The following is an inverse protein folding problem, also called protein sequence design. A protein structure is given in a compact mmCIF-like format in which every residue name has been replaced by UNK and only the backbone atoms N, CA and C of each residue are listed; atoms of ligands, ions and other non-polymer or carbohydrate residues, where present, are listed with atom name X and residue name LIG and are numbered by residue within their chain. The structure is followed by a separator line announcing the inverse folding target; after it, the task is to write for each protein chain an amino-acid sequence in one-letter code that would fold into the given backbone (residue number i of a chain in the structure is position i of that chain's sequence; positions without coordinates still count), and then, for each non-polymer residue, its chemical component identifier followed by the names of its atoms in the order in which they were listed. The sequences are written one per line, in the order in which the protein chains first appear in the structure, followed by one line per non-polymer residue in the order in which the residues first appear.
data_IF_753872404479
#
_entry.id   IF_753872404479
#
_cell.length_a   1.000
_cell.length_b   1.000
_cell.length_c   1.000
_cell.angle_alpha   90.00
_cell.angle_beta   90.00
_cell.angle_gamma   90.00
#
_symmetry.space_group_name_H-M   'P 1'
#
loop_
_entity.id
_entity.type
_entity.pdbx_description
1 polymer ?
#
# COMPACT_ATOMS: atom_id res chain seq x y z
N UNK A 1 -8.33 49.51 8.56
CA UNK A 1 -7.68 48.55 8.05
C UNK A 1 -8.28 47.20 8.19
N UNK A 2 -7.89 46.54 6.74
CA UNK A 2 -8.80 45.47 6.55
C UNK A 2 -8.19 44.47 6.81
N UNK A 3 -8.86 43.47 7.60
CA UNK A 3 -8.34 42.05 7.83
C UNK A 3 -7.25 41.50 6.87
N UNK A 4 -6.95 42.09 5.89
CA UNK A 4 -6.64 41.22 4.31
C UNK A 4 -4.84 41.97 3.95
N UNK A 5 -4.57 43.36 5.15
CA UNK A 5 -3.77 44.09 5.11
C UNK A 5 -2.83 43.62 5.97
N UNK A 6 -3.14 42.70 7.17
CA UNK A 6 -2.14 42.20 8.25
C UNK A 6 -1.47 41.46 7.69
N UNK A 7 -0.40 41.23 8.67
CA UNK A 7 1.03 40.03 8.27
C UNK A 7 0.42 38.59 8.52
N UNK A 8 1.03 37.84 7.73
CA UNK A 8 0.22 36.21 7.87
C UNK A 8 0.76 35.41 9.30
N UNK A 9 1.90 36.32 10.05
CA UNK A 9 1.78 36.17 11.32
C UNK A 9 0.84 36.18 12.32
N UNK A 10 0.63 37.35 12.14
CA UNK A 10 -0.77 38.21 13.16
C UNK A 10 -2.21 37.20 12.56
N UNK A 11 -2.38 36.67 11.40
CA UNK A 11 -3.67 36.29 10.87
C UNK A 11 -3.43 34.68 11.35
N UNK A 12 -2.44 33.54 11.96
CA UNK A 12 -2.18 32.32 12.06
C UNK A 12 -2.07 32.66 13.57
N UNK A 13 -1.75 34.01 14.54
CA UNK A 13 -1.89 33.91 16.00
C UNK A 13 -3.51 33.71 15.89
N UNK A 14 -4.11 34.61 15.08
CA UNK A 14 -5.83 35.35 15.58
C UNK A 14 -6.15 33.87 15.14
N UNK A 15 -6.13 32.89 14.27
CA UNK A 15 -6.86 31.68 13.72
C UNK A 15 -5.87 30.80 15.12
N UNK A 16 -5.08 30.81 15.49
CA UNK A 16 -4.35 29.72 16.50
C UNK A 16 -5.32 29.88 17.92
N UNK A 17 -5.39 31.55 18.19
CA UNK A 17 -6.59 31.72 19.45
C UNK A 17 -7.96 30.97 19.00
N UNK A 18 -8.65 31.12 18.20
CA UNK A 18 -9.93 31.01 17.61
C UNK A 18 -10.32 29.68 18.36
N UNK A 19 -9.11 28.35 17.79
CA UNK A 19 -8.89 26.81 17.91
C UNK A 19 -10.72 26.11 17.79
N UNK A 20 -10.92 26.72 16.73
CA UNK A 20 -11.94 26.43 16.23
C UNK A 20 -12.12 26.26 14.49
N UNK A 21 -12.43 24.64 14.63
CA UNK A 21 -12.73 24.28 12.93
C UNK A 21 -13.37 24.95 12.52
N UNK A 22 -14.91 25.64 12.42
CA UNK A 22 -15.59 26.07 12.34
C UNK A 22 -15.61 27.67 11.28
N UNK A 23 -14.59 28.47 12.51
CA UNK A 23 -13.74 29.61 11.98
C UNK A 23 -12.97 29.10 10.19
N UNK A 24 -12.22 28.13 10.75
CA UNK A 24 -11.57 27.47 8.90
C UNK A 24 -12.42 27.24 8.09
N UNK A 25 -13.43 26.65 8.38
CA UNK A 25 -14.55 26.05 7.75
C UNK A 25 -14.83 27.68 6.95
N UNK A 26 -15.33 28.52 7.56
CA UNK A 26 -15.92 29.70 6.94
C UNK A 26 -14.71 30.56 6.44
N UNK A 27 -13.95 30.20 6.72
CA UNK A 27 -12.56 30.92 5.84
C UNK A 27 -12.03 30.08 4.55
N UNK A 28 -12.37 28.72 4.48
CA UNK A 28 -12.43 28.31 3.25
C UNK A 28 -12.93 28.56 1.34
N UNK A 29 -12.50 29.21 0.82
CA UNK A 29 -13.07 29.53 -0.48
C UNK A 29 -13.36 30.92 -0.75
N UNK A 30 -13.40 32.07 0.66
CA UNK A 30 -13.04 33.34 0.79
C UNK A 30 -12.07 34.06 0.20
N UNK A 31 -10.88 33.84 0.23
CA UNK A 31 -9.66 34.41 -0.08
C UNK A 31 -8.58 33.27 -0.20
N UNK A 32 -7.73 32.87 -1.10
CA UNK A 32 -6.33 32.77 -1.53
C UNK A 32 -5.60 32.36 -0.50
N UNK A 33 -5.53 33.90 0.62
CA UNK A 33 -4.41 34.03 1.44
C UNK A 33 -5.31 33.46 2.76
N UNK A 34 -6.30 32.79 3.10
CA UNK A 34 -6.79 32.05 3.90
C UNK A 34 -6.65 30.72 3.66
N UNK A 35 -7.32 29.97 1.86
CA UNK A 35 -6.53 29.08 2.27
C UNK A 35 -5.64 28.70 1.96
N UNK A 36 -4.16 29.04 2.39
CA UNK A 36 -2.49 28.43 2.48
C UNK A 36 -2.83 28.83 3.57
N UNK A 37 -3.07 30.03 4.53
CA UNK A 37 -3.08 29.87 6.09
C UNK A 37 -3.79 28.73 6.89
N UNK A 38 -5.35 28.42 6.36
CA UNK A 38 -5.67 27.38 7.01
C UNK A 38 -5.08 25.96 6.36
N UNK A 39 -4.71 25.55 5.56
CA UNK A 39 -3.30 24.66 5.06
C UNK A 39 -2.35 24.72 5.82
N UNK A 40 -1.72 25.55 6.62
CA UNK A 40 -0.58 25.67 7.32
C UNK A 40 0.07 24.81 8.34
N UNK A 41 0.93 24.08 8.08
CA UNK A 41 1.64 23.19 9.17
C UNK A 41 1.49 23.14 10.74
N UNK A 42 1.98 24.44 10.93
CA UNK A 42 1.80 25.10 12.32
C UNK A 42 0.62 25.26 13.06
N UNK A 43 -0.43 25.40 12.17
CA UNK A 43 -1.75 25.75 12.72
C UNK A 43 -2.70 24.72 12.08
N UNK A 44 -2.29 23.86 11.70
CA UNK A 44 -3.12 22.31 11.63
C UNK A 44 -2.93 21.87 13.05
N UNK A 45 -1.62 21.48 13.70
CA UNK A 45 -1.00 21.04 14.29
C UNK A 45 -1.50 21.07 15.81
N UNK A 46 -1.63 22.95 16.32
CA UNK A 46 -2.47 23.34 17.02
C UNK A 46 -4.27 22.73 17.16
N UNK A 47 -4.59 22.17 15.93
CA UNK A 47 -5.81 22.25 16.28
C UNK A 47 -6.22 20.50 17.25
N UNK A 48 -7.07 21.24 17.63
CA UNK A 48 -8.09 19.67 19.04
C UNK A 48 -9.05 19.19 18.27
N UNK A 49 -8.72 18.20 17.88
CA UNK A 49 -9.91 17.03 17.22
C UNK A 49 -10.22 16.17 18.44
N UNK A 50 -10.05 16.38 19.62
CA UNK A 50 -10.46 15.33 20.58
C UNK A 50 -12.16 14.77 21.39
N UNK A 51 -12.57 15.64 19.89
CA UNK A 51 -14.28 15.80 20.32
C UNK A 51 -14.82 14.65 19.28
N UNK A 52 -16.42 14.25 19.77
CA UNK A 52 -16.98 13.30 19.28
C UNK A 52 -17.83 14.52 18.15
N UNK A 53 -17.99 15.85 18.18
CA UNK A 53 -18.44 16.31 17.57
C UNK A 53 -17.82 16.79 16.26
N UNK A 54 -15.96 17.31 16.79
CA UNK A 54 -15.17 18.42 16.02
C UNK A 54 -14.65 16.85 14.91
N UNK A 55 -15.18 15.71 14.82
CA UNK A 55 -14.69 14.27 13.99
C UNK A 55 -15.73 14.73 12.57
N UNK A 56 -16.77 14.97 12.90
CA UNK A 56 -17.83 15.13 11.87
C UNK A 56 -17.86 16.67 11.10
N UNK A 57 -16.98 17.99 11.99
CA UNK A 57 -16.99 19.23 11.35
C UNK A 57 -15.70 18.84 10.71
N UNK A 58 -14.97 18.38 11.33
CA UNK A 58 -13.41 17.90 10.06
C UNK A 58 -14.07 17.15 8.31
N UNK A 59 -15.06 16.33 8.80
CA UNK A 59 -14.93 16.00 7.71
C UNK A 59 -16.28 16.86 6.88
N UNK A 60 -17.06 17.50 7.25
CA UNK A 60 -17.51 18.80 6.79
C UNK A 60 -16.50 19.74 6.19
N UNK A 61 -15.21 20.06 6.60
CA UNK A 61 -14.12 20.69 6.80
C UNK A 61 -13.61 20.13 5.16
N UNK A 62 -13.31 19.03 5.20
CA UNK A 62 -12.91 17.83 3.95
C UNK A 62 -13.77 18.04 2.67
N UNK A 63 -14.86 18.33 3.02
CA UNK A 63 -15.79 18.31 1.82
C UNK A 63 -16.01 19.38 1.34
N UNK A 64 -15.88 20.08 2.18
CA UNK A 64 -16.12 21.53 1.56
C UNK A 64 -14.85 22.31 0.65
N UNK A 65 -13.65 22.03 1.27
CA UNK A 65 -12.08 21.73 0.35
C UNK A 65 -12.20 21.13 -0.65
N UNK A 66 -13.05 20.13 -0.64
CA UNK A 66 -12.84 19.21 -1.73
C UNK A 66 -14.12 19.63 -2.90
N UNK A 67 -15.35 20.23 -2.53
CA UNK A 67 -16.54 20.36 -3.33
C UNK A 67 -15.82 22.14 -3.77
N UNK A 68 -15.04 22.38 -3.60
CA UNK A 68 -14.24 24.11 -4.14
C UNK A 68 -13.25 23.50 -4.56
N UNK A 69 -12.89 22.01 -5.28
CA UNK A 69 -11.44 21.60 -5.40
C UNK A 69 -10.92 21.89 -6.60
N UNK A 70 -11.98 22.53 -7.88
CA UNK A 70 -11.17 23.04 -9.25
C UNK A 70 -10.58 24.49 -9.47
N UNK A 71 -11.05 25.06 -8.16
CA UNK A 71 -10.26 26.43 -8.29
C UNK A 71 -9.12 26.87 -7.30
N UNK A 72 -9.27 25.69 -5.95
CA UNK A 72 -8.06 25.91 -5.05
C UNK A 72 -6.46 24.73 -5.19
N UNK A 73 -6.87 23.67 -5.99
CA UNK A 73 -6.24 22.61 -6.33
C UNK A 73 -5.11 23.11 -7.69
N UNK A 74 -5.72 23.90 -8.52
CA UNK A 74 -5.00 24.81 -8.99
C UNK A 74 -4.04 26.08 -8.50
N UNK A 75 -4.85 26.34 -7.66
CA UNK A 75 -3.79 27.59 -7.11
C UNK A 75 -2.73 27.27 -5.95
N UNK A 76 -2.86 25.98 -5.20
CA UNK A 76 -2.01 25.08 -4.56
C UNK A 76 -0.50 24.51 -5.67
N UNK A 77 -1.11 23.60 -6.38
CA UNK A 77 -0.56 23.06 -7.20
C UNK A 77 0.43 23.88 -7.89
N UNK A 78 0.45 25.07 -8.18
CA UNK A 78 1.56 26.00 -8.85
C UNK A 78 2.32 27.05 -7.53
N UNK A 79 1.57 26.60 -6.95
CA UNK A 79 3.42 27.17 -5.75
C UNK A 79 3.77 27.02 -4.44
N UNK A 80 3.97 25.50 -4.54
CA UNK A 80 4.54 24.72 -3.28
C UNK A 80 5.27 23.11 -3.40
N UNK A 81 6.17 22.94 -4.15
CA UNK A 81 6.77 21.68 -4.25
C UNK A 81 8.37 22.22 -3.59
N UNK A 82 8.13 22.37 -2.38
CA UNK A 82 9.39 22.44 -1.30
C UNK A 82 8.97 22.23 0.27
N UNK A 83 9.01 21.38 1.19
CA UNK A 83 9.17 21.13 2.09
C UNK A 83 8.08 21.08 2.80
N UNK A 84 7.95 19.57 3.28
CA UNK A 84 7.40 19.41 4.43
C UNK A 84 7.46 18.00 5.22
N UNK A 85 7.75 17.97 6.77
CA UNK A 85 8.11 16.85 7.68
C UNK A 85 7.20 17.11 8.50
N UNK A 86 6.32 15.98 9.35
CA UNK A 86 6.21 15.17 10.92
C UNK A 86 5.30 14.71 11.03
N UNK A 87 5.03 14.03 11.94
CA UNK A 87 3.89 12.89 12.59
C UNK A 87 3.01 13.55 13.44
N UNK A 88 1.59 13.04 12.94
CA UNK A 88 1.02 11.78 14.05
C UNK A 88 -0.37 11.54 13.71
N UNK A 89 -1.33 10.83 13.95
CA UNK A 89 -1.88 9.63 14.41
C UNK A 89 -3.25 9.38 13.98
N UNK A 90 -4.12 9.27 12.81
CA UNK A 90 -5.13 8.49 13.24
C UNK A 90 -5.87 7.80 11.66
N UNK A 91 -6.76 7.21 12.12
CA UNK A 91 -7.51 5.66 11.22
C UNK A 91 -8.36 6.60 9.86
N UNK A 92 -8.32 5.83 8.28
CA UNK A 92 -9.22 6.07 7.21
C UNK A 92 -9.29 5.06 6.19
N UNK A 93 -10.58 4.51 6.43
CA UNK A 93 -10.91 3.66 5.53
C UNK A 93 -11.54 3.61 4.17
N UNK A 94 -12.28 4.62 3.63
CA UNK A 94 -13.64 4.98 3.00
C UNK A 94 -13.16 5.45 1.88
N UNK A 95 -12.06 6.00 1.73
CA UNK A 95 -11.58 7.30 0.59
C UNK A 95 -11.00 6.70 -0.77
N UNK A 96 -10.57 5.03 -0.99
CA UNK A 96 -10.42 4.69 -1.72
C UNK A 96 -10.81 5.05 -3.20
N UNK A 97 -12.17 4.69 -3.52
CA UNK A 97 -12.94 4.37 -4.43
C UNK A 97 -13.47 5.00 -5.13
N UNK A 98 -12.91 6.89 -5.30
CA UNK A 98 -13.93 7.43 -5.90
C UNK A 98 -13.00 8.34 -6.39
N UNK A 99 -11.69 8.68 -7.24
CA UNK A 99 -11.48 10.04 -7.56
C UNK A 99 -10.09 9.47 -8.42
N UNK A 100 -9.60 10.14 -9.61
CA UNK A 100 -9.06 10.62 -10.57
C UNK A 100 -7.15 10.54 -10.25
N UNK A 101 -6.64 10.10 -11.10
CA UNK A 101 -5.34 9.86 -10.97
C UNK A 101 -4.26 11.37 -10.21
N UNK A 102 -4.81 12.62 -11.24
CA UNK A 102 -3.67 13.81 -10.78
C UNK A 102 -4.27 14.17 -9.30
N UNK A 103 -5.25 13.73 -8.94
CA UNK A 103 -6.50 13.80 -7.90
C UNK A 103 -5.39 12.91 -6.58
N UNK A 104 -5.40 12.30 -7.09
CA UNK A 104 -4.18 11.04 -5.81
C UNK A 104 -3.31 11.13 -5.90
N UNK A 105 -2.70 12.45 -6.55
CA UNK A 105 -0.98 12.03 -6.36
C UNK A 105 -0.87 13.31 -5.20
N UNK A 106 -1.97 14.40 -5.53
CA UNK A 106 -2.15 15.23 -4.02
C UNK A 106 -2.56 14.80 -2.70
N UNK A 107 -3.67 13.73 -3.04
CA UNK A 107 -4.51 12.81 -2.03
C UNK A 107 -2.83 12.22 -1.43
N UNK A 108 -1.84 11.63 -2.06
CA UNK A 108 -0.91 11.09 -0.99
C UNK A 108 0.23 11.71 -0.85
N UNK A 109 0.17 13.55 -0.97
CA UNK A 109 0.90 14.14 -0.13
C UNK A 109 -0.05 14.51 1.10
N UNK A 110 -0.90 14.53 1.17
CA UNK A 110 -2.09 14.91 1.96
C UNK A 110 -2.12 13.19 3.11
N UNK A 111 -2.45 12.59 2.51
CA UNK A 111 -2.27 11.01 2.93
C UNK A 111 -0.73 10.81 3.32
N UNK A 112 0.30 11.24 2.75
CA UNK A 112 1.61 11.37 3.71
C UNK A 112 1.49 12.20 5.17
N UNK A 113 0.91 12.87 4.79
CA UNK A 113 0.28 13.84 6.49
C UNK A 113 -0.79 12.75 7.16
N UNK A 114 -1.51 12.30 7.09
CA UNK A 114 -2.40 11.27 7.70
C UNK A 114 -2.43 9.98 7.46
N UNK A 115 -1.39 8.84 6.68
CA UNK A 115 -1.35 7.54 6.71
C UNK A 115 -0.87 6.83 8.05
N UNK A 116 -0.19 7.28 8.52
CA UNK A 116 0.67 7.01 10.19
C UNK A 116 0.07 6.16 10.50
N UNK A 117 -1.57 6.36 10.76
CA UNK A 117 -1.75 5.23 11.72
C UNK A 117 -2.31 3.74 11.32
N UNK A 118 -2.97 3.28 10.35
CA UNK A 118 -3.23 2.59 9.80
C UNK A 118 -2.08 1.37 9.45
N UNK A 119 -0.87 1.62 9.88
CA UNK A 119 0.62 1.53 8.91
C UNK A 119 1.49 0.60 9.97
N UNK A 120 1.06 1.72 11.62
CA UNK A 120 2.23 1.61 12.78
C UNK A 120 1.73 1.24 13.88
N UNK A 121 0.75 0.08 14.08
CA UNK A 121 0.44 -0.85 14.49
C UNK A 121 1.87 -2.16 15.27
N UNK A 122 2.94 -1.79 14.32
CA UNK A 122 4.07 -2.94 14.33
C UNK A 122 5.08 -2.43 15.35
N UNK A 123 4.96 -0.59 16.17
CA UNK A 123 6.42 -0.53 16.52
C UNK A 123 6.56 -0.57 18.02
N UNK A 124 5.21 -1.46 18.54
CA UNK A 124 5.54 -1.44 20.26
C UNK A 124 6.45 -2.49 20.62
N UNK A 125 6.18 -3.79 19.99
CA UNK A 125 6.85 -4.52 20.84
C UNK A 125 8.68 -4.82 19.92
N UNK A 126 8.91 -4.00 19.26
CA UNK A 126 10.28 -4.18 18.54
C UNK A 126 11.51 -4.09 19.49
N UNK A 127 11.90 -5.15 19.37
CA UNK A 127 13.74 -4.73 20.24
C UNK A 127 14.47 -3.56 19.33
N UNK A 128 15.00 -2.92 20.15
CA UNK A 128 16.13 -1.36 19.41
C UNK A 128 17.02 -2.35 18.58
N UNK A 129 17.29 -3.63 17.92
CA UNK A 129 18.09 -4.26 17.00
C UNK A 129 16.76 -5.01 16.16
N UNK A 130 15.47 -5.22 16.36
CA UNK A 130 14.36 -5.40 15.15
C UNK A 130 13.12 -4.70 14.61
N UNK A 131 12.68 -4.38 13.76
CA UNK A 131 12.00 -3.40 13.07
C UNK A 131 11.08 -4.07 11.95
N UNK A 132 9.63 -4.01 12.43
CA UNK A 132 8.60 -4.83 11.80
C UNK A 132 8.10 -3.46 11.26
N UNK A 133 7.66 -3.77 10.15
CA UNK A 133 7.56 -2.57 8.66
C UNK A 133 6.41 -3.25 8.00
N UNK A 134 5.33 -2.35 7.49
CA UNK A 134 4.28 -2.48 6.43
C UNK A 134 4.87 -1.72 5.91
N UNK A 135 4.38 -1.60 4.24
CA UNK A 135 4.65 -0.63 3.39
C UNK A 135 3.77 -1.16 1.96
N UNK A 136 3.02 -0.12 2.03
CA UNK A 136 2.24 -0.05 0.06
C UNK A 136 2.92 0.97 -0.84
N UNK A 137 2.80 0.82 -1.77
CA UNK A 137 3.71 2.07 -2.45
C UNK A 137 3.95 2.21 -3.45
N UNK A 138 4.03 3.05 -4.51
CA UNK A 138 4.14 2.96 -6.03
C UNK A 138 6.15 2.67 -6.22
N UNK A 139 5.58 2.33 -7.21
CA UNK A 139 7.96 1.88 -7.80
C UNK A 139 8.52 2.88 -7.77
N UNK A 140 8.20 3.92 -7.25
CA UNK A 140 8.71 5.39 -8.03
C UNK A 140 9.20 5.75 -6.18
N UNK A 141 8.13 5.45 -5.11
CA UNK A 141 8.89 5.66 -3.64
C UNK A 141 9.67 4.11 -3.11
N UNK A 142 9.24 3.12 -3.44
CA UNK A 142 9.78 2.54 -3.42
C UNK A 142 11.85 2.42 -3.84
N UNK A 143 11.93 2.79 -4.68
CA UNK A 143 13.04 3.14 -5.23
C UNK A 143 13.50 4.30 -4.88
N UNK A 144 13.20 5.70 -4.62
CA UNK A 144 13.43 7.01 -3.90
C UNK A 144 13.43 7.38 -2.56
N UNK A 145 12.94 6.48 -2.23
CA UNK A 145 12.79 6.08 -0.47
C UNK A 145 12.62 5.34 0.45
N UNK A 146 12.25 4.51 -0.18
CA UNK A 146 12.39 2.95 0.90
C UNK A 146 13.78 2.59 0.67
N UNK A 147 14.44 2.26 -0.56
CA UNK A 147 15.80 1.92 -1.05
C UNK A 147 16.47 2.67 0.12
N UNK A 148 16.71 4.08 -0.51
CA UNK A 148 17.74 4.71 0.88
C UNK A 148 17.20 4.75 2.13
N UNK A 149 16.17 4.61 2.67
CA UNK A 149 15.60 4.27 4.26
C UNK A 149 16.56 2.99 4.39
N UNK A 150 16.21 2.13 4.02
CA UNK A 150 16.57 0.41 4.08
C UNK A 150 18.31 0.49 4.42
N UNK A 151 18.75 1.57 3.36
CA UNK A 151 20.09 1.44 3.47
C UNK A 151 21.00 1.84 4.35
N UNK A 152 20.28 2.87 5.14
CA UNK A 152 20.97 3.60 5.87
C UNK A 152 20.46 3.04 7.42
N UNK A 153 19.89 1.76 7.52
CA UNK A 153 19.52 0.77 8.27
C UNK A 153 20.35 0.20 8.92
N UNK A 154 22.01 0.26 8.33
CA UNK A 154 23.11 -0.86 8.23
C UNK A 154 23.79 -1.39 9.99
N UNK A 155 22.88 -1.02 10.26
CA UNK A 155 22.91 -1.80 11.84
C UNK A 155 21.78 -2.68 12.64
N UNK A 156 20.60 -3.09 11.66
CA UNK A 156 19.69 -3.40 12.11
C UNK A 156 20.27 -4.81 12.16
N UNK A 157 19.60 -5.94 13.15
CA UNK A 157 19.73 -7.50 13.22
C UNK A 157 18.99 -7.85 12.46
N UNK A 158 17.36 -7.87 13.04
CA UNK A 158 16.20 -8.12 12.42
C UNK A 158 15.42 -7.35 11.50
N UNK A 159 14.64 -7.72 10.62
CA UNK A 159 13.95 -6.91 9.96
C UNK A 159 12.75 -8.17 9.17
N UNK A 160 11.69 -7.58 10.12
CA UNK A 160 10.42 -8.02 9.54
C UNK A 160 9.37 -7.27 8.38
N UNK A 161 9.42 -7.67 7.05
CA UNK A 161 8.96 -6.61 5.74
C UNK A 161 7.92 -7.04 5.12
N UNK A 162 6.76 -6.88 5.54
CA UNK A 162 5.09 -6.62 4.58
C UNK A 162 5.08 -6.03 3.59
N UNK A 163 5.84 -5.79 2.40
CA UNK A 163 5.69 -5.07 1.24
C UNK A 163 4.64 -4.68 0.08
N UNK A 164 4.02 -4.21 -0.36
CA UNK A 164 3.38 -4.11 -1.51
C UNK A 164 3.93 -3.00 -2.91
N UNK A 165 4.39 -3.04 -4.00
CA UNK A 165 5.18 -2.28 -4.90
C UNK A 165 3.72 -2.18 -6.01
N UNK A 166 3.40 -1.12 -6.49
CA UNK A 166 2.87 -0.79 -7.34
C UNK A 166 3.24 0.20 -9.00
N UNK A 167 3.27 -0.84 -9.87
CA UNK A 167 3.69 0.18 -11.28
C UNK A 167 4.95 -0.03 -11.19
N UNK A 168 5.78 -1.02 -10.75
CA UNK A 168 7.25 -1.27 -12.00
C UNK A 168 7.06 -1.62 -12.73
N UNK A 169 7.75 -0.26 -13.95
CA UNK A 169 7.74 -1.30 -15.31
C UNK A 169 9.07 -2.45 -15.49
N UNK A 170 8.34 -3.23 -16.23
CA UNK A 170 8.95 -4.37 -16.33
C UNK A 170 9.69 -5.09 -15.71
N UNK A 171 10.28 -4.62 -14.20
CA UNK A 171 11.09 -5.05 -13.12
C UNK A 171 10.04 -5.82 -11.66
N UNK A 172 10.49 -6.91 -11.71
CA UNK A 172 9.88 -7.53 -10.57
C UNK A 172 10.95 -7.82 -9.22
N UNK A 173 10.42 -7.80 -7.95
CA UNK A 173 11.40 -7.88 -7.04
C UNK A 173 11.61 -9.07 -6.95
N UNK A 174 13.04 -9.72 -7.29
CA UNK A 174 13.29 -11.14 -7.44
C UNK A 174 14.74 -10.98 -5.73
N UNK A 175 14.97 -12.37 -5.60
CA UNK A 175 16.31 -11.99 -5.03
C UNK A 175 17.95 -11.82 -5.45
N UNK A 176 17.87 -11.56 -6.06
CA UNK A 176 18.93 -10.03 -7.17
C UNK A 176 18.61 -9.12 -6.57
N UNK A 177 17.33 -8.56 -7.02
CA UNK A 177 17.06 -7.10 -6.80
C UNK A 177 17.45 -6.92 -5.11
N UNK A 178 16.62 -7.60 -4.09
CA UNK A 178 16.65 -7.52 -2.63
C UNK A 178 18.39 -7.35 -2.45
N UNK A 179 18.79 -8.07 -2.87
CA UNK A 179 20.28 -7.99 -2.41
C UNK A 179 20.77 -6.87 -3.04
N UNK A 180 20.89 -6.58 -4.03
CA UNK A 180 21.80 -5.85 -4.60
C UNK A 180 21.50 -3.80 -3.88
N UNK A 181 19.75 -3.96 -4.02
CA UNK A 181 19.34 -3.21 -3.55
C UNK A 181 19.57 -2.50 -2.18
N UNK A 182 19.40 -3.69 -1.09
CA UNK A 182 18.91 -3.93 -0.14
C UNK A 182 19.73 -4.48 1.16
N UNK A 183 20.18 -5.48 0.98
CA UNK A 183 20.94 -6.59 1.85
C UNK A 183 22.11 -6.41 1.84
N UNK A 184 22.92 -6.09 0.63
CA UNK A 184 23.88 -6.08 1.09
C UNK A 184 24.64 -4.76 1.43
N UNK A 185 23.86 -3.86 1.92
CA UNK A 185 23.70 -2.93 3.09
C UNK A 185 23.54 -3.07 4.20
N UNK A 186 23.12 -4.28 4.52
CA UNK A 186 22.83 -4.30 5.94
C UNK A 186 23.02 -5.80 6.13
N UNK A 187 24.63 -5.81 6.82
CA UNK A 187 26.02 -6.39 7.16
C UNK A 187 25.50 -6.78 8.17
N UNK A 188 24.63 -6.62 9.26
CA UNK A 188 24.49 -6.91 10.34
C UNK A 188 23.06 -7.77 10.44
N UNK A 189 22.23 -7.65 9.06
CA UNK A 189 20.81 -8.74 9.18
C UNK A 189 20.68 -9.51 9.39
N UNK A 190 21.21 -10.43 10.56
CA UNK A 190 20.83 -12.07 10.28
C UNK A 190 19.44 -12.67 10.41
N UNK A 191 18.57 -12.05 10.49
CA UNK A 191 17.21 -12.68 10.41
C UNK A 191 16.34 -11.76 9.36
N UNK A 192 15.98 -11.91 8.70
CA UNK A 192 15.23 -11.41 7.34
C UNK A 192 14.02 -12.11 7.02
N UNK A 193 12.42 -11.68 7.53
CA UNK A 193 11.47 -12.29 7.48
C UNK A 193 10.60 -11.05 6.88
N UNK A 194 10.06 -11.88 5.46
CA UNK A 194 9.25 -10.93 4.52
C UNK A 194 8.39 -11.54 3.85
N UNK A 195 7.30 -10.44 3.25
CA UNK A 195 6.35 -10.78 2.29
C UNK A 195 6.16 -9.85 1.49
N UNK A 196 6.79 -9.73 0.44
CA UNK A 196 6.57 -8.42 -0.83
C UNK A 196 5.80 -8.73 -2.07
N UNK A 197 4.52 -8.25 -2.47
CA UNK A 197 4.08 -8.44 -3.62
C UNK A 197 4.17 -7.27 -4.41
N UNK A 198 5.15 -7.42 -5.83
CA UNK A 198 4.76 -6.37 -6.79
C UNK A 198 3.63 -7.15 -8.12
N UNK A 199 3.30 -5.52 -7.96
CA UNK A 199 2.35 -5.71 -9.58
C UNK A 199 3.44 -4.99 -10.13
N UNK A 200 3.54 -5.70 -11.65
CA UNK A 200 3.94 -4.66 -12.71
C UNK A 200 2.67 -4.80 -13.45
N UNK A 201 3.22 -3.61 -14.09
CA UNK A 201 2.18 -3.05 -15.15
C UNK A 201 3.08 -2.54 -16.54
N UNK A 202 3.36 -2.94 -17.49
CA UNK A 202 3.63 -2.38 -18.39
C UNK A 202 2.73 -2.40 -20.11
N UNK A 203 2.12 -1.42 -20.04
CA UNK A 203 1.27 -1.17 -21.16
C UNK A 203 2.04 -1.38 -22.62
N UNK A 204 3.35 -0.89 -22.87
CA UNK A 204 3.98 -1.11 -24.24
C UNK A 204 4.53 -2.47 -24.96
N UNK A 205 4.58 -3.78 -23.78
CA UNK A 205 5.14 -4.71 -24.47
C UNK A 205 5.29 -5.85 -23.85
N UNK A 206 4.80 -7.35 -23.70
CA UNK A 206 4.83 -8.25 -23.04
C UNK A 206 5.72 -8.08 -22.13
N UNK A 207 4.87 -8.54 -20.61
CA UNK A 207 5.65 -9.09 -19.57
C UNK A 207 6.01 -10.08 -19.58
N UNK A 208 7.44 -10.54 -19.74
CA UNK A 208 8.28 -11.62 -19.25
C UNK A 208 8.17 -11.58 -17.94
N UNK A 209 7.47 -12.66 -16.90
CA UNK A 209 7.61 -12.66 -15.43
C UNK A 209 8.60 -13.83 -15.20
N UNK A 210 9.36 -14.02 -14.71
CA UNK A 210 10.06 -15.03 -14.14
C UNK A 210 9.00 -16.09 -13.41
N UNK A 211 9.48 -17.77 -14.08
CA UNK A 211 8.89 -18.64 -13.42
C UNK A 211 9.08 -18.52 -11.80
N UNK A 212 8.33 -19.64 -11.35
CA UNK A 212 8.18 -19.67 -9.54
C UNK A 212 9.73 -20.23 -9.30
N UNK A 213 10.02 -20.87 -10.52
CA UNK A 213 11.60 -22.18 -10.04
C UNK A 213 12.82 -20.90 -10.36
N UNK A 214 12.58 -20.05 -11.40
CA UNK A 214 13.23 -18.58 -11.53
C UNK A 214 13.70 -17.95 -10.27
N UNK A 215 12.47 -17.71 -9.92
CA UNK A 215 12.60 -16.55 -8.58
C UNK A 215 12.77 -17.40 -7.42
N UNK A 216 12.53 -18.74 -7.04
CA UNK A 216 13.38 -19.18 -5.52
C UNK A 216 14.79 -19.50 -5.92
N UNK A 217 15.40 -19.94 -7.37
CA UNK A 217 16.62 -19.87 -7.79
C UNK A 217 17.55 -18.89 -7.38
N UNK A 218 16.79 -17.13 -7.84
CA UNK A 218 17.76 -16.36 -7.26
C UNK A 218 17.69 -15.95 -5.49
N UNK A 219 16.79 -16.84 -4.42
CA UNK A 219 17.49 -16.39 -3.40
C UNK A 219 18.19 -17.66 -2.78
N UNK A 220 18.00 -19.24 -3.90
CA UNK A 220 19.53 -20.14 -2.99
C UNK A 220 20.60 -19.74 -3.23
N UNK A 221 20.83 -18.96 -4.38
CA UNK A 221 22.19 -18.72 -4.78
C UNK A 221 22.75 -17.69 -3.58
N UNK A 222 21.73 -16.71 -3.54
CA UNK A 222 22.75 -15.92 -2.41
C UNK A 222 22.18 -16.12 -0.80
N UNK A 223 22.33 -17.90 -0.43
CA UNK A 223 21.95 -18.40 0.35
C UNK A 223 21.02 -17.92 1.88
N UNK A 224 19.54 -17.49 0.99
CA UNK A 224 18.61 -17.22 1.87
C UNK A 224 17.51 -18.81 2.17
N UNK A 225 17.33 -18.45 3.14
CA UNK A 225 16.02 -19.18 3.90
C UNK A 225 15.01 -19.68 2.44
N UNK A 226 14.23 -20.79 3.04
CA UNK A 226 13.34 -21.34 1.99
C UNK A 226 12.18 -20.32 1.70
N UNK A 227 11.82 -20.00 0.71
CA UNK A 227 10.98 -18.88 0.24
C UNK A 227 9.85 -19.32 -0.94
N UNK A 228 8.39 -19.13 -0.67
CA UNK A 228 7.45 -18.98 -0.90
C UNK A 228 7.45 -18.08 -2.23
N UNK A 229 7.64 -18.49 -3.90
CA UNK A 229 7.37 -17.67 -5.06
C UNK A 229 5.92 -18.11 -5.64
N UNK A 230 5.35 -16.53 -5.90
CA UNK A 230 3.65 -17.46 -6.08
C UNK A 230 4.04 -16.02 -7.45
N UNK A 231 4.02 -16.54 -8.66
CA UNK A 231 4.08 -15.26 -9.63
C UNK A 231 2.23 -15.69 -10.44
N UNK A 232 2.00 -15.02 -10.55
CA UNK A 232 0.66 -14.75 -11.27
C UNK A 232 0.56 -13.92 -12.70
N UNK A 233 0.95 -14.97 -13.85
CA UNK A 233 1.90 -14.42 -15.02
C UNK A 233 0.36 -14.47 -15.62
N UNK A 234 -0.08 -13.07 -16.43
CA UNK A 234 -1.46 -12.81 -17.35
C UNK A 234 -0.36 -12.68 -18.70
N UNK A 235 -0.41 -13.80 -19.34
CA UNK A 235 -0.14 -13.70 -20.56
C UNK A 235 -1.05 -13.09 -21.59
N UNK A 236 -2.39 -12.63 -21.25
CA UNK A 236 -3.15 -11.54 -22.14
C UNK A 236 -3.32 -10.12 -21.66
N UNK A 237 -3.13 -9.60 -20.21
CA UNK A 237 -2.97 -8.64 -20.17
C UNK A 237 -1.49 -7.81 -19.70
N UNK A 238 -1.82 -6.79 -19.68
CA UNK A 238 -0.44 -5.55 -19.32
C UNK A 238 -0.04 -5.47 -18.01
N UNK A 239 -0.64 -6.21 -17.25
CA UNK A 239 -0.79 -6.75 -15.42
C UNK A 239 0.38 -8.02 -14.60
N UNK A 240 1.20 -8.16 -14.59
CA UNK A 240 1.07 -8.94 -13.88
C UNK A 240 1.87 -9.17 -12.16
N UNK A 241 1.60 -10.20 -11.63
CA UNK A 241 1.68 -10.04 -10.17
C UNK A 241 3.00 -11.12 -9.54
N UNK A 242 3.59 -10.84 -9.00
CA UNK A 242 4.81 -11.38 -8.22
C UNK A 242 4.80 -11.64 -6.53
N UNK A 243 4.40 -12.33 -5.62
CA UNK A 243 4.58 -12.18 -4.73
C UNK A 243 5.79 -13.38 -4.29
N UNK A 244 6.38 -12.51 -3.34
CA UNK A 244 7.65 -13.75 -2.62
C UNK A 244 7.32 -13.78 -1.08
N UNK A 245 7.77 -14.51 -0.15
CA UNK A 245 7.78 -14.66 1.28
C UNK A 245 8.14 -15.52 2.06
N UNK A 246 9.19 -15.47 3.06
CA UNK A 246 9.82 -16.23 3.91
C UNK A 246 9.08 -17.33 4.20
N UNK A 247 9.55 -18.64 4.63
CA UNK A 247 8.86 -19.66 5.05
C UNK A 247 9.86 -19.90 6.50
N UNK A 248 9.11 -20.58 7.33
CA UNK A 248 7.76 -20.85 7.78
C UNK A 248 7.10 -18.94 7.82
N UNK A 249 6.04 -18.93 6.79
CA UNK A 249 5.11 -17.81 6.55
C UNK A 249 4.44 -17.10 8.22
N UNK A 250 5.53 -16.00 8.61
CA UNK A 250 5.34 -15.40 10.00
C UNK A 250 3.91 -14.34 10.12
N UNK A 251 3.93 -13.93 8.93
CA UNK A 251 2.39 -12.61 8.98
C UNK A 251 0.78 -13.60 9.34
N UNK A 252 0.01 -12.83 9.93
CA UNK A 252 -1.15 -12.82 10.19
C UNK A 252 -2.29 -12.82 9.61
N UNK A 253 -1.80 -12.00 8.18
CA UNK A 253 -2.84 -11.85 7.05
C UNK A 253 -2.13 -12.15 5.76
N UNK A 254 -2.36 -12.89 4.68
CA UNK A 254 -2.10 -12.97 3.47
C UNK A 254 -2.97 -12.43 1.91
N UNK A 255 -2.18 -11.48 1.65
CA UNK A 255 -2.93 -10.33 0.71
C UNK A 255 -2.98 -11.02 -0.68
N UNK A 256 -4.40 -10.73 -1.08
CA UNK A 256 -4.55 -10.81 -2.41
C UNK A 256 -4.02 -12.50 -3.28
N UNK A 257 -4.35 -13.07 -2.47
CA UNK A 257 -4.33 -14.50 -3.39
C UNK A 257 -5.12 -14.60 -4.67
N UNK A 258 -4.90 -15.42 -5.51
CA UNK A 258 -4.95 -15.55 -6.95
C UNK A 258 -5.61 -16.79 -6.97
N UNK A 259 -5.97 -17.35 -8.59
CA UNK A 259 -6.53 -18.83 -8.68
C UNK A 259 -4.99 -19.88 -8.78
N UNK A 260 -3.91 -19.29 -9.21
CA UNK A 260 -2.19 -19.79 -9.61
C UNK A 260 -1.76 -20.15 -8.08
N UNK A 261 -2.15 -19.68 -7.06
CA UNK A 261 -2.30 -20.36 -5.55
C UNK A 261 -1.72 -21.66 -5.74
N UNK A 262 -0.57 -22.14 -5.22
CA UNK A 262 -0.17 -23.66 -5.16
C UNK A 262 -0.63 -24.49 -3.94
N UNK A 263 -0.91 -23.17 -2.90
CA UNK A 263 -1.19 -23.87 -1.32
C UNK A 263 0.29 -23.90 -0.61
N UNK A 264 0.09 -24.40 0.77
CA UNK A 264 0.68 -24.82 1.64
C UNK A 264 0.06 -24.57 3.20
N UNK A 265 0.83 -24.52 4.28
CA UNK A 265 0.39 -24.68 5.35
C UNK A 265 1.11 -23.25 5.72
N UNK A 266 0.00 -22.65 6.13
CA UNK A 266 -0.44 -21.31 6.54
C UNK A 266 -0.37 -21.18 8.03
N UNK A 267 -0.40 -21.61 9.16
CA UNK A 267 -0.75 -22.12 10.62
C UNK A 267 -0.67 -20.32 10.85
N UNK A 268 -0.07 -19.61 10.92
CA UNK A 268 -0.39 -18.18 11.46
C UNK A 268 -1.14 -17.26 11.03
N UNK A 269 -1.45 -17.84 9.51
CA UNK A 269 -2.77 -17.05 8.95
C UNK A 269 -4.14 -16.67 9.89
N UNK A 270 -4.91 -15.60 9.84
CA UNK A 270 -6.07 -15.76 10.28
C UNK A 270 -6.57 -14.70 9.11
N UNK A 271 -6.38 -14.31 8.13
CA UNK A 271 -7.14 -13.05 7.53
C UNK A 271 -6.56 -13.25 6.03
N UNK A 272 -7.36 -13.72 5.52
CA UNK A 272 -6.86 -14.02 3.69
C UNK A 272 -7.76 -13.18 3.00
N UNK A 273 -7.18 -12.42 2.19
CA UNK A 273 -7.74 -11.33 0.97
C UNK A 273 -7.43 -12.48 -0.34
N UNK A 274 -8.43 -12.99 -0.68
CA UNK A 274 -8.84 -13.66 -1.80
C UNK A 274 -8.88 -12.29 -3.64
N UNK A 275 -8.53 -12.52 -4.48
CA UNK A 275 -9.04 -11.95 -5.80
C UNK A 275 -9.12 -12.54 -7.52
N UNK A 276 -9.34 -12.37 -7.78
CA UNK A 276 -9.65 -12.72 -9.16
C UNK A 276 -9.94 -11.34 -10.09
N UNK A 277 -9.00 -10.89 -10.34
CA UNK A 277 -8.68 -9.63 -11.23
C UNK A 277 -8.45 -10.34 -12.70
N UNK A 278 -8.20 -11.68 -12.99
CA UNK A 278 -7.93 -11.42 -13.64
C UNK A 278 -8.88 -12.88 -14.71
N UNK A 279 -8.68 -13.82 -14.15
CA UNK A 279 -9.67 -15.15 -14.29
C UNK A 279 -10.95 -15.33 -12.82
N UNK A 280 -12.28 -15.80 -13.63
CA UNK A 280 -12.98 -16.08 -12.49
C UNK A 280 -12.60 -16.94 -11.35
N UNK A 281 -12.77 -16.98 -10.67
CA UNK A 281 -12.10 -17.88 -9.17
C UNK A 281 -12.72 -19.16 -9.69
N UNK A 282 -11.52 -20.21 -9.59
CA UNK A 282 -11.96 -21.92 -9.68
C UNK A 282 -12.33 -22.54 -8.46
N UNK A 283 -13.20 -23.37 -8.49
CA UNK A 283 -13.78 -24.23 -7.24
C UNK A 283 -12.71 -24.75 -6.41
N UNK A 284 -11.55 -25.55 -7.30
CA UNK A 284 -10.55 -25.87 -6.75
C UNK A 284 -9.53 -25.11 -6.00
N UNK A 285 -9.79 -23.79 -6.49
CA UNK A 285 -9.25 -22.87 -5.71
C UNK A 285 -9.22 -22.38 -4.14
N UNK A 286 -10.38 -22.61 -4.09
CA UNK A 286 -11.24 -22.33 -2.58
C UNK A 286 -11.15 -24.06 -2.05
N UNK A 287 -11.09 -24.85 -2.51
CA UNK A 287 -10.53 -25.86 -1.50
C UNK A 287 -9.07 -25.80 -1.48
N UNK A 288 -7.64 -25.40 -1.98
CA UNK A 288 -6.58 -25.25 -1.68
C UNK A 288 -6.62 -23.65 -0.39
N UNK A 289 -7.38 -22.75 -0.90
CA UNK A 289 -7.26 -22.06 0.05
C UNK A 289 -7.55 -22.91 1.77
N UNK A 290 -9.13 -23.45 1.73
CA UNK A 290 -9.61 -23.53 2.85
C UNK A 290 -8.57 -25.13 3.31
N UNK A 291 -7.59 -25.74 3.08
CA UNK A 291 -6.43 -27.14 3.54
C UNK A 291 -5.18 -26.05 3.87
N UNK A 292 -4.93 -24.50 3.18
CA UNK A 292 -3.71 -23.85 3.62
C UNK A 292 -3.71 -23.08 4.38
N UNK A 293 -4.75 -22.57 4.78
CA UNK A 293 -5.73 -21.57 6.01
C UNK A 293 -6.03 -22.51 7.11
N UNK A 294 -5.75 -23.23 7.95
CA UNK A 294 -6.93 -24.29 8.98
C UNK A 294 -7.01 -23.38 9.90
N UNK A 295 -6.73 -22.54 10.19
CA UNK A 295 -7.06 -21.03 11.21
C UNK A 295 -7.49 -19.90 10.53
N UNK A 296 -8.42 -20.00 9.58
CA UNK A 296 -8.87 -18.83 8.96
C UNK A 296 -9.99 -18.38 9.97
N UNK A 297 -9.61 -17.12 10.17
CA UNK A 297 -11.18 -16.40 11.06
C UNK A 297 -11.79 -15.27 10.15
N UNK A 298 -11.37 -14.42 8.83
CA UNK A 298 -11.79 -13.85 7.66
C UNK A 298 -10.78 -14.18 6.07
N UNK A 299 -12.28 -14.37 5.61
CA UNK A 299 -11.62 -14.80 4.15
C UNK A 299 -12.05 -13.44 3.58
N UNK A 300 -11.94 -12.46 3.08
CA UNK A 300 -12.02 -11.66 1.93
C UNK A 300 -12.05 -11.91 0.31
N UNK A 301 -13.44 -11.46 -0.22
CA UNK A 301 -13.13 -11.48 -1.62
C UNK A 301 -13.49 -10.49 -2.23
N UNK A 302 -12.54 -10.10 -2.99
CA UNK A 302 -11.92 -8.66 -3.27
C UNK A 302 -12.63 -9.19 -5.49
N UNK A 303 -13.92 -8.74 -5.82
CA UNK A 303 -13.77 -8.56 -7.03
C UNK A 303 -14.17 -7.37 -7.96
N UNK A 304 -12.54 -7.25 -8.71
CA UNK A 304 -12.51 -6.03 -8.85
C UNK A 304 -13.58 -5.95 -10.77
N UNK A 305 -13.81 -6.61 -11.52
CA UNK A 305 -14.61 -6.31 -12.43
C UNK A 305 -15.81 -7.80 -12.15
N UNK A 306 -17.04 -7.64 -12.61
CA UNK A 306 -17.96 -8.76 -12.93
C UNK A 306 -17.48 -10.18 -13.83
N UNK A 307 -18.13 -10.95 -12.72
CA UNK A 307 -17.49 -12.28 -13.43
C UNK A 307 -17.96 -12.54 -14.95
N UNK A 308 -18.78 -12.61 -15.62
CA UNK A 308 -19.32 -12.36 -17.01
C UNK A 308 -18.72 -12.33 -17.72
N UNK A 309 -17.62 -10.60 -17.37
CA UNK A 309 -16.95 -9.75 -18.16
C UNK A 309 -15.62 -10.25 -18.01
N UNK A 310 -14.72 -11.34 -17.06
CA UNK A 310 -13.93 -12.03 -17.25
C UNK A 310 -13.91 -13.50 -17.86
N UNK A 311 -15.53 -13.54 -18.45
CA UNK A 311 -15.81 -14.77 -18.80
C UNK A 311 -15.31 -14.18 -20.12
N UNK A 312 -14.51 -13.89 -21.23
CA UNK A 312 -13.90 -14.24 -22.59
C UNK A 312 -12.74 -14.92 -22.55
N UNK A 313 -12.84 -16.35 -22.80
CA UNK A 313 -11.68 -17.14 -23.41
C UNK A 313 -12.22 -18.47 -23.55
N UNK A 314 -12.31 -18.93 -24.62
CA UNK A 314 -12.87 -20.52 -24.85
C UNK A 314 -12.19 -21.54 -23.89
N UNK A 315 -13.11 -22.54 -23.56
CA UNK A 315 -12.95 -23.71 -22.93
C UNK A 315 -11.58 -24.45 -23.57
N UNK A 316 -10.39 -24.70 -22.60
CA UNK A 316 -9.84 -26.09 -22.87
C UNK A 316 -10.26 -27.10 -22.07
N UNK A 317 -10.95 -27.71 -22.66
CA UNK A 317 -11.85 -29.06 -22.30
C UNK A 317 -10.45 -29.93 -21.99
N UNK A 318 -9.91 -30.00 -20.27
CA UNK A 318 -9.28 -31.32 -20.44
C UNK A 318 -10.46 -32.38 -20.15
N UNK A 319 -10.65 -33.01 -21.24
CA UNK A 319 -11.09 -34.49 -21.06
C UNK A 319 -10.00 -35.23 -19.97
N UNK A 320 -10.16 -35.41 -18.62
CA UNK A 320 -9.67 -36.47 -18.21
C UNK A 320 -10.45 -38.16 -18.24
N UNK A 321 -9.67 -38.44 -19.25
CA UNK A 321 -10.19 -40.11 -18.82
C UNK A 321 -9.94 -40.70 -18.01
N UNK A 322 -10.86 -40.99 -17.30
CA UNK A 322 -10.06 -42.04 -15.45
C UNK A 322 -10.23 -43.70 -16.41
N UNK A 323 -8.87 -43.82 -16.46
CA UNK A 323 -8.40 -45.02 -16.15
C UNK A 323 -8.78 -45.67 -14.62
N UNK A 324 -9.73 -46.57 -14.71
CA UNK A 324 -10.13 -47.64 -13.81
C UNK A 324 -9.36 -48.70 -14.10
N UNK A 325 -8.30 -49.10 -14.02
CA UNK A 325 -7.86 -50.35 -13.66
C UNK A 325 -8.16 -51.17 -12.04
N UNK A 326 -8.97 -52.67 -12.28
CA UNK A 326 -9.38 -52.81 -11.44
C UNK A 326 -7.97 -53.86 -11.19
N UNK A 327 -8.09 -54.02 -9.66
CA UNK A 327 -7.67 -55.34 -9.61
C UNK A 327 -7.84 -55.64 -7.91
#
# INVERSE_FOLDING_TARGET
MSILDLPDEMLLCILNKSNNINALYSLVDVNERFDRLALDSIYIRGLDFTGNDKSQEFHQFLDRFWTSGDSILVRLVNKQITHFNLKTEFRTTELFDRYEPTLFALILSFAKCLTDFTFVQCLRDASPNSLLTLFSTSATSYYHEFVPLFRRMSNLAELTLFLFVKGINSTHIDGIHLNDEILVRMPRLNKFTFSITTRVCNRRSNIFLPSNDDIQHSFIERKYQQIGPYADDNTMKIRARCHIYSLPYQFHMFHKVTNSFQGGMFNKVRSVIVTDDICPFEHEFFQIISQSFPFLQTLSIQNDEPQESKKQFDYIHYIFSSCCSQS
#
